data_IF_194498189318
#
_entry.id   IF_194498189318
#
_cell.length_a   1.000
_cell.length_b   1.000
_cell.length_c   1.000
_cell.angle_alpha   90.00
_cell.angle_beta   90.00
_cell.angle_gamma   90.00
#
_symmetry.space_group_name_H-M   'P 1'
#
loop_
_entity.id
_entity.type
_entity.pdbx_description
1 polymer ?
#
# COMPACT_ATOMS: atom_id res chain seq x y z
N UNK A 1 -25.88 -14.46 1.57
CA UNK A 1 -25.12 -13.92 0.49
C UNK A 1 -23.64 -14.19 1.30
N UNK A 2 -22.25 -14.73 0.44
CA UNK A 2 -20.79 -15.10 0.62
C UNK A 2 -20.50 -13.78 0.46
N UNK A 3 -20.71 -12.75 1.34
CA UNK A 3 -19.99 -11.69 0.93
C UNK A 3 -18.75 -11.78 1.98
N UNK A 4 -17.82 -10.94 2.05
CA UNK A 4 -16.14 -10.50 2.24
C UNK A 4 -16.49 -9.93 3.49
N UNK A 5 -15.71 -11.04 4.72
CA UNK A 5 -16.29 -10.18 6.05
C UNK A 5 -15.03 -9.74 6.62
N UNK A 6 -13.74 -10.13 6.14
CA UNK A 6 -12.71 -9.38 6.47
C UNK A 6 -11.72 -9.21 5.74
N UNK A 7 -10.72 -8.49 6.22
CA UNK A 7 -9.75 -7.71 5.24
C UNK A 7 -8.89 -8.59 5.05
N UNK A 8 -8.35 -9.67 5.38
CA UNK A 8 -7.96 -11.00 5.18
C UNK A 8 -8.44 -11.49 3.83
N UNK A 9 -9.48 -11.47 3.59
CA UNK A 9 -10.22 -11.86 2.20
C UNK A 9 -10.03 -11.32 1.09
N UNK A 10 -9.67 -9.61 1.03
CA UNK A 10 -9.27 -9.02 0.24
C UNK A 10 -7.96 -9.08 -0.31
N UNK A 11 -6.86 -9.66 0.42
CA UNK A 11 -5.24 -10.16 0.07
C UNK A 11 -5.37 -10.56 -1.51
N UNK A 12 -5.60 -12.15 -1.52
CA UNK A 12 -5.83 -12.49 -3.05
C UNK A 12 -6.51 -11.51 -4.17
N UNK A 13 -6.67 -10.64 -4.15
CA UNK A 13 -7.30 -9.35 -5.06
C UNK A 13 -6.64 -8.92 -4.87
N UNK A 14 -5.80 -7.92 -3.89
CA UNK A 14 -4.83 -6.77 -4.34
C UNK A 14 -3.55 -7.76 -4.77
N UNK A 15 -3.33 -9.00 -4.45
CA UNK A 15 -2.12 -9.60 -4.75
C UNK A 15 -2.16 -9.95 -6.40
N UNK A 16 -3.78 -9.87 -7.31
CA UNK A 16 -3.94 -10.30 -8.59
C UNK A 16 -3.38 -9.16 -9.26
N UNK A 17 -4.22 -7.82 -8.77
CA UNK A 17 -4.00 -6.79 -9.07
C UNK A 17 -2.65 -5.99 -9.60
N UNK A 18 -1.90 -6.21 -8.20
CA UNK A 18 -0.48 -5.88 -8.31
C UNK A 18 0.17 -6.53 -9.46
N UNK A 19 -0.14 -8.43 -9.34
CA UNK A 19 0.63 -8.93 -10.71
C UNK A 19 0.13 -8.70 -11.80
N UNK A 20 -1.32 -8.23 -12.49
CA UNK A 20 -1.62 -7.42 -13.40
C UNK A 20 -0.77 -6.23 -13.81
N UNK A 21 -0.80 -5.02 -12.45
CA UNK A 21 -0.20 -3.89 -13.03
C UNK A 21 1.46 -4.10 -13.27
N UNK A 22 1.76 -5.00 -12.46
CA UNK A 22 3.71 -5.25 -12.76
C UNK A 22 3.97 -6.07 -14.49
N UNK A 23 2.74 -5.96 -15.40
CA UNK A 23 2.95 -6.42 -16.34
C UNK A 23 3.38 -5.60 -17.57
N UNK A 24 3.03 -4.31 -16.92
CA UNK A 24 3.15 -3.24 -17.50
C UNK A 24 4.96 -2.63 -17.66
N UNK A 25 5.29 -2.35 -18.92
CA UNK A 25 6.80 -2.02 -19.10
C UNK A 25 6.36 -0.20 -19.29
N UNK A 26 7.16 0.34 -18.82
CA UNK A 26 7.01 2.06 -18.78
C UNK A 26 5.87 2.46 -18.85
N UNK A 27 4.62 1.72 -17.65
CA UNK A 27 3.40 2.39 -17.39
C UNK A 27 2.75 1.92 -18.62
N UNK A 28 3.22 1.42 -19.50
CA UNK A 28 2.23 0.15 -20.83
C UNK A 28 2.68 -0.86 -21.10
N UNK A 29 1.02 -1.57 -21.44
CA UNK A 29 1.29 -2.99 -21.36
C UNK A 29 1.51 -3.10 -22.90
N UNK A 30 3.03 -3.97 -22.92
CA UNK A 30 3.49 -4.13 -24.75
C UNK A 30 3.53 -5.22 -25.01
N UNK A 31 3.10 -6.14 -26.08
CA UNK A 31 3.01 -7.36 -26.48
C UNK A 31 3.65 -6.94 -28.38
N UNK A 32 4.30 -8.05 -28.05
CA UNK A 32 5.51 -7.92 -29.33
C UNK A 32 5.92 -6.63 -29.83
N UNK A 33 6.57 -5.99 -28.60
CA UNK A 33 6.81 -4.48 -28.91
C UNK A 33 6.20 -3.46 -29.12
N UNK A 34 4.82 -3.91 -29.56
CA UNK A 34 3.67 -2.46 -29.32
C UNK A 34 2.94 -2.39 -28.23
N UNK A 35 2.23 -0.99 -28.51
CA UNK A 35 1.09 -0.85 -27.31
C UNK A 35 -0.14 -1.70 -28.40
N UNK A 36 -0.87 -2.47 -27.59
CA UNK A 36 -2.20 -3.08 -28.03
C UNK A 36 -3.41 -1.72 -28.20
N UNK A 37 -3.87 -2.43 -29.16
CA UNK A 37 -5.41 -1.70 -29.25
C UNK A 37 -6.39 -1.77 -28.35
N UNK A 38 -6.48 -0.86 -27.76
CA UNK A 38 -7.69 -0.47 -26.38
C UNK A 38 -7.19 -0.80 -24.90
N UNK A 39 -5.84 -0.71 -25.00
CA UNK A 39 -4.92 -0.76 -23.94
C UNK A 39 -5.92 0.31 -23.16
N UNK A 40 -6.18 1.48 -22.93
CA UNK A 40 -6.86 2.23 -22.37
C UNK A 40 -7.99 1.57 -21.76
N UNK A 41 -8.94 0.92 -22.05
CA UNK A 41 -9.95 0.61 -21.35
C UNK A 41 -9.20 -0.75 -20.73
N UNK A 42 -8.04 -1.48 -20.41
CA UNK A 42 -7.92 -2.08 -19.53
C UNK A 42 -7.44 -1.26 -18.58
N UNK A 43 -7.09 -0.57 -19.12
CA UNK A 43 -6.09 0.52 -18.29
C UNK A 43 -7.60 0.96 -16.71
N UNK A 44 -8.22 1.73 -17.38
CA UNK A 44 -9.47 2.38 -17.37
C UNK A 44 -10.06 0.82 -16.02
N UNK A 45 -10.66 -0.30 -16.02
CA UNK A 45 -10.85 -0.99 -15.74
C UNK A 45 -10.17 -1.82 -14.47
N UNK A 46 -8.83 -1.90 -14.57
CA UNK A 46 -7.75 -2.05 -13.61
C UNK A 46 -7.24 -1.25 -12.50
N UNK A 47 -7.80 0.17 -12.57
CA UNK A 47 -8.01 1.22 -11.62
C UNK A 47 -9.34 1.10 -11.10
N UNK A 48 -10.71 0.88 -11.80
CA UNK A 48 -11.72 0.70 -11.03
C UNK A 48 -11.51 -0.28 -9.87
N UNK A 49 -11.00 -1.40 -10.77
CA UNK A 49 -10.29 -2.39 -9.76
C UNK A 49 -9.63 -2.61 -8.75
N UNK A 50 -9.03 -1.55 -8.67
CA UNK A 50 -7.98 -0.94 -7.46
C UNK A 50 -8.88 -0.23 -6.18
N UNK A 51 -10.00 0.81 -6.92
CA UNK A 51 -10.99 1.87 -6.08
C UNK A 51 -11.63 1.06 -5.55
N UNK A 52 -12.31 -0.51 -6.17
CA UNK A 52 -13.45 -1.07 -5.17
C UNK A 52 -12.71 -1.75 -4.04
N UNK A 53 -11.49 -2.01 -4.28
CA UNK A 53 -10.47 -3.14 -3.54
C UNK A 53 -10.90 -1.72 -2.30
N UNK A 54 -9.80 -1.31 -2.46
CA UNK A 54 -9.46 -0.11 -1.43
C UNK A 54 -10.97 0.83 -0.55
N UNK A 55 -12.14 0.62 -1.14
CA UNK A 55 -13.23 0.73 -0.65
C UNK A 55 -14.10 0.18 -0.02
N UNK A 56 -13.56 -1.55 -0.40
CA UNK A 56 -14.11 -2.38 0.71
C UNK A 56 -13.34 -2.10 1.87
N UNK A 57 -11.82 -2.55 1.76
CA UNK A 57 -10.89 -2.09 2.62
C UNK A 57 -11.58 -1.48 4.01
N UNK A 58 -11.44 0.24 3.35
CA UNK A 58 -12.20 1.06 4.15
C UNK A 58 -13.61 0.71 5.21
N UNK A 59 -13.94 0.36 4.39
CA UNK A 59 -15.57 -0.32 5.12
C UNK A 59 -15.03 -1.23 5.74
N UNK A 60 -14.22 -2.04 6.02
CA UNK A 60 -13.68 -3.06 6.73
C UNK A 60 -12.74 -3.06 7.99
N UNK A 61 -12.07 -1.72 7.68
CA UNK A 61 -11.49 -1.27 8.85
C UNK A 61 -12.27 -0.86 9.81
N UNK A 62 -13.64 0.12 9.39
CA UNK A 62 -15.16 0.83 10.08
C UNK A 62 -15.34 -0.39 11.00
N UNK A 63 -15.44 -1.49 9.99
CA UNK A 63 -16.06 -2.23 10.83
C UNK A 63 -15.39 -2.89 12.14
N UNK A 64 -14.09 -3.82 11.71
CA UNK A 64 -13.23 -4.04 13.24
C UNK A 64 -12.90 -2.74 13.65
N UNK A 65 -12.25 -1.62 13.62
CA UNK A 65 -12.92 -0.62 14.69
C UNK A 65 -13.99 -0.39 15.80
N UNK A 66 -14.66 -0.65 14.98
CA UNK A 66 -16.07 -0.57 15.90
C UNK A 66 -16.06 -2.18 16.72
N UNK A 67 -16.01 -3.09 16.11
CA UNK A 67 -16.07 -4.44 17.21
C UNK A 67 -14.74 -4.49 18.64
N UNK A 68 -13.55 -3.80 18.27
CA UNK A 68 -12.55 -3.37 19.45
C UNK A 68 -13.14 -2.79 20.63
N UNK A 69 -14.54 -1.26 20.70
CA UNK A 69 -14.73 -0.69 21.32
C UNK A 69 -15.71 -1.43 21.99
N UNK A 70 -16.28 -2.68 21.77
CA UNK A 70 -17.58 -3.00 22.37
C UNK A 70 -17.05 -4.19 23.37
N UNK A 71 -15.29 -4.22 23.49
CA UNK A 71 -14.85 -5.28 24.81
C UNK A 71 -14.31 -4.40 25.63
N UNK A 72 -13.82 -3.45 25.71
CA UNK A 72 -13.38 -2.51 26.89
C UNK A 72 -14.47 -2.31 28.07
N UNK A 73 -14.90 -3.13 28.52
CA UNK A 73 -15.81 -2.67 29.72
C UNK A 73 -15.83 -4.53 30.07
N UNK A 74 -14.79 -4.95 30.94
CA UNK A 74 -14.27 -5.72 31.46
C UNK A 74 -13.17 -6.85 31.67
N UNK A 75 -12.03 -6.88 31.80
CA UNK A 75 -11.24 -7.86 32.83
C UNK A 75 -9.55 -6.97 33.19
N UNK A 76 -9.74 -6.77 34.39
CA UNK A 76 -8.13 -6.35 35.03
C UNK A 76 -7.57 -7.79 35.55
N UNK A 77 -6.33 -7.53 34.99
CA UNK A 77 -4.84 -8.10 35.53
C UNK A 77 -4.91 -9.51 35.00
N UNK A 78 -3.64 -10.10 34.55
CA UNK A 78 -2.56 -10.64 35.09
C UNK A 78 -1.36 -11.50 34.11
N UNK A 79 0.33 -10.85 33.59
CA UNK A 79 1.27 -11.55 34.25
C UNK A 79 1.54 -12.98 32.87
N UNK A 80 2.61 -12.12 31.99
CA UNK A 80 3.78 -12.91 31.40
C UNK A 80 3.65 -14.60 31.14
N UNK A 81 4.23 -14.80 29.80
CA UNK A 81 5.11 -15.95 29.59
C UNK A 81 5.54 -15.61 28.10
N UNK A 82 6.98 -15.57 27.86
CA UNK A 82 7.57 -15.17 26.76
C UNK A 82 8.00 -16.72 26.19
N UNK A 83 7.84 -16.68 24.83
CA UNK A 83 8.77 -17.24 23.63
C UNK A 83 9.32 -16.70 22.41
N UNK A 84 10.44 -16.75 22.46
CA UNK A 84 11.08 -15.51 21.08
C UNK A 84 10.22 -15.91 20.09
N UNK A 85 9.67 -17.15 19.92
CA UNK A 85 8.40 -17.32 18.00
C UNK A 85 7.86 -16.29 18.17
N UNK A 86 7.64 -14.97 19.23
CA UNK A 86 6.77 -14.01 19.11
C UNK A 86 7.23 -12.77 18.05
N UNK A 87 9.04 -12.62 18.05
CA UNK A 87 9.60 -11.56 17.21
C UNK A 87 9.47 -11.09 16.01
N UNK A 88 9.01 -12.70 15.24
CA UNK A 88 8.84 -12.52 13.84
C UNK A 88 7.16 -12.32 13.06
N UNK A 89 6.09 -12.07 14.28
CA UNK A 89 4.89 -12.25 14.00
C UNK A 89 4.46 -10.39 14.22
N UNK A 90 5.70 -9.45 14.54
CA UNK A 90 5.51 -8.37 15.07
C UNK A 90 5.63 -6.86 13.79
N UNK A 91 5.39 -7.36 12.55
CA UNK A 91 5.25 -6.62 11.54
C UNK A 91 3.78 -5.57 12.15
N UNK A 92 3.65 -4.95 12.99
CA UNK A 92 2.81 -3.99 13.77
C UNK A 92 2.38 -3.37 12.53
N UNK A 93 1.24 -2.96 12.13
CA UNK A 93 1.21 -1.84 11.37
C UNK A 93 -0.14 -0.64 11.88
N UNK A 94 -0.48 -0.92 13.13
CA UNK A 94 -0.69 -0.19 14.19
C UNK A 94 0.01 0.41 14.81
N UNK A 95 1.01 1.02 14.20
CA UNK A 95 1.49 2.52 14.38
C UNK A 95 1.67 2.88 13.05
N UNK A 96 0.19 3.54 12.68
CA UNK A 96 0.06 5.09 11.80
C UNK A 96 0.64 6.02 12.97
N UNK A 97 1.79 6.17 13.08
CA UNK A 97 2.34 7.41 13.17
C UNK A 97 0.87 8.75 12.95
N UNK A 98 0.32 9.31 14.28
CA UNK A 98 -0.32 9.95 14.13
C UNK A 98 0.10 11.81 14.08
N UNK A 99 1.05 11.53 12.88
CA UNK A 99 1.13 13.22 12.67
C UNK A 99 1.92 12.97 11.34
N UNK A 100 1.88 14.10 10.74
CA UNK A 100 2.16 14.82 9.67
C UNK A 100 1.48 15.17 7.96
N UNK A 101 0.64 15.81 7.94
CA UNK A 101 0.14 16.35 7.00
C UNK A 101 1.10 17.69 7.15
N UNK A 102 2.15 18.02 6.52
CA UNK A 102 2.86 19.02 6.58
C UNK A 102 3.65 18.72 4.72
N UNK A 103 3.21 19.90 4.11
CA UNK A 103 3.66 20.74 2.90
C UNK A 103 5.09 20.19 2.83
N UNK A 104 5.26 18.71 1.79
CA UNK A 104 7.01 18.76 1.17
C UNK A 104 6.47 18.86 -0.52
N UNK A 105 5.84 20.18 -0.77
CA UNK A 105 6.19 20.87 -2.23
C UNK A 105 7.41 20.98 -2.69
N UNK A 106 8.26 21.62 -1.90
CA UNK A 106 9.67 22.32 -1.61
C UNK A 106 11.37 21.90 -2.25
N UNK A 107 10.85 20.66 -2.49
CA UNK A 107 12.86 20.50 -2.34
C UNK A 107 13.08 19.86 -3.59
N UNK A 108 12.38 20.16 -4.83
CA UNK A 108 12.76 19.97 -6.20
C UNK A 108 13.84 20.69 -6.70
N UNK A 109 14.10 21.57 -5.70
CA UNK A 109 15.15 23.15 -6.30
C UNK A 109 16.66 22.46 -5.69
N UNK A 110 17.23 21.77 -4.90
CA UNK A 110 18.76 21.64 -4.84
C UNK A 110 19.55 20.32 -5.20
N UNK A 111 19.28 19.90 -6.14
CA UNK A 111 19.92 19.21 -7.47
C UNK A 111 20.80 20.18 -8.44
N UNK A 112 20.96 21.30 -7.74
CA UNK A 112 22.35 22.26 -8.86
C UNK A 112 22.78 21.12 -9.50
N UNK A 113 22.94 21.01 -10.49
CA UNK A 113 24.16 20.84 -11.06
C UNK A 113 25.35 21.74 -10.52
N UNK A 114 26.32 21.09 -10.26
CA UNK A 114 27.61 21.54 -10.07
C UNK A 114 28.55 20.93 -11.33
N UNK A 115 28.65 21.59 -11.91
CA UNK A 115 29.49 21.96 -12.75
C UNK A 115 30.85 21.75 -11.93
N UNK A 116 31.96 21.10 -12.62
CA UNK A 116 33.35 20.83 -12.07
C UNK A 116 34.11 20.40 -12.98
N UNK A 117 34.51 21.12 -14.42
CA UNK A 117 35.36 21.28 -15.33
C UNK A 117 35.73 22.15 -14.30
N UNK A 118 37.67 21.22 -14.75
CA UNK A 118 38.79 21.86 -14.85
C UNK A 118 39.90 21.39 -13.47
N UNK A 119 40.72 19.95 -14.03
CA UNK A 119 42.19 20.59 -13.53
C UNK A 119 42.78 20.37 -15.13
N UNK A 120 43.77 21.73 -14.88
CA UNK A 120 45.06 22.09 -15.99
C UNK A 120 45.95 21.41 -15.93
N UNK A 121 46.38 20.78 -17.07
CA UNK A 121 47.87 20.63 -17.31
C UNK A 121 49.13 20.93 -16.20
N UNK A 122 49.73 19.80 -16.14
CA UNK A 122 51.26 19.61 -15.72
C UNK A 122 51.92 18.69 -16.05
#
# INVERSE_FOLDING_TARGET
>A
MGGITSIRELYPYQLKLASIDNQKVDGKFIINGQIPEGQGTVFALLAECFDIVHELKMELYEKEDVEDLDVEKSRNKSSVIGTKALQDANYNYNIVDEHGYDEAEDNLASLSVNDSDEFTDA
#
